data_IF_065510768852
#
_entry.id   IF_065510768852
#
_cell.length_a   1.000
_cell.length_b   1.000
_cell.length_c   1.000
_cell.angle_alpha   90.00
_cell.angle_beta   90.00
_cell.angle_gamma   90.00
#
_symmetry.space_group_name_H-M   'P 1'
#
loop_
_entity.id
_entity.type
_entity.pdbx_description
1 polymer ?
#
# COMPACT_ATOMS: atom_id res chain seq x y z
N UNK A 1 1.85 12.35 -1.79
CA UNK A 1 2.10 10.80 -0.76
C UNK A 1 1.85 9.36 -1.51
N UNK A 2 2.59 8.48 -1.11
CA UNK A 2 2.35 7.47 -1.86
C UNK A 2 2.12 6.40 -1.15
N UNK A 3 1.07 5.53 -1.59
CA UNK A 3 0.83 4.56 -1.27
C UNK A 3 0.66 3.07 -2.42
N UNK A 4 0.69 2.08 -2.18
CA UNK A 4 0.28 0.76 -2.44
C UNK A 4 -1.20 0.01 -1.62
N UNK A 5 -2.10 0.19 -3.03
CA UNK A 5 -3.08 -0.51 -2.70
C UNK A 5 -3.55 -1.76 -3.65
N UNK A 6 -3.76 -2.83 -2.49
CA UNK A 6 -3.85 -4.40 -2.89
C UNK A 6 -5.37 -4.92 -2.29
N UNK A 7 -6.19 -4.91 -3.49
CA UNK A 7 -7.55 -5.16 -3.35
C UNK A 7 -7.49 -6.96 -3.80
N UNK A 8 -8.00 -7.44 -3.23
CA UNK A 8 -8.46 -9.18 -3.09
C UNK A 8 -10.01 -9.37 -2.96
N UNK A 9 -10.71 -9.69 -3.53
CA UNK A 9 -12.01 -10.25 -3.84
C UNK A 9 -12.74 -11.22 -2.00
N UNK A 10 -13.21 -10.92 -1.69
CA UNK A 10 -13.76 -11.43 -0.51
C UNK A 10 -14.70 -12.22 -0.77
N UNK A 11 -14.54 -13.14 -1.03
CA UNK A 11 -15.77 -14.80 -1.31
C UNK A 11 -16.40 -14.71 0.04
N UNK A 12 -17.10 -13.74 1.20
CA UNK A 12 -17.67 -14.29 1.57
C UNK A 12 -18.91 -12.99 1.14
N UNK A 13 -18.22 -12.21 0.91
CA UNK A 13 -19.12 -11.13 0.18
C UNK A 13 -19.60 -11.64 -1.15
N UNK A 14 -18.93 -11.51 -1.95
CA UNK A 14 -18.80 -12.23 -3.79
C UNK A 14 -19.88 -12.88 -3.98
N UNK A 15 -20.09 -14.15 -2.82
CA UNK A 15 -20.87 -15.39 -3.42
C UNK A 15 -22.39 -14.69 -3.00
N UNK A 16 -22.34 -13.86 -2.19
CA UNK A 16 -24.05 -13.01 -2.18
C UNK A 16 -24.47 -12.31 -3.09
N UNK A 17 -23.83 -11.79 -4.00
CA UNK A 17 -23.82 -10.65 -5.17
C UNK A 17 -24.17 -11.15 -6.63
N UNK A 18 -24.58 -10.81 -7.10
CA UNK A 18 -25.34 -11.14 -8.45
C UNK A 18 -24.00 -11.03 -9.63
N UNK A 19 -23.49 -12.16 -10.03
CA UNK A 19 -22.16 -12.09 -11.06
C UNK A 19 -22.11 -11.29 -12.13
N UNK A 20 -23.12 -10.34 -12.77
CA UNK A 20 -23.40 -9.72 -13.54
C UNK A 20 -22.65 -8.29 -13.12
N UNK A 21 -23.48 -8.17 -12.03
CA UNK A 21 -22.83 -6.85 -11.53
C UNK A 21 -21.37 -7.03 -10.87
N UNK A 22 -21.26 -8.09 -10.47
CA UNK A 22 -19.04 -8.25 -10.05
C UNK A 22 -18.74 -7.98 -11.70
N UNK A 23 -19.17 -8.17 -12.52
CA UNK A 23 -18.02 -8.10 -13.53
C UNK A 23 -18.37 -6.89 -14.61
N UNK A 24 -19.51 -6.42 -14.39
CA UNK A 24 -19.99 -4.77 -14.75
C UNK A 24 -18.57 -4.03 -13.87
N UNK A 25 -18.78 -4.35 -12.45
CA UNK A 25 -17.59 -3.23 -11.57
C UNK A 25 -16.35 -3.35 -12.06
N UNK A 26 -15.59 -4.70 -12.46
CA UNK A 26 -14.44 -5.20 -13.06
C UNK A 26 -14.08 -4.01 -14.07
N UNK A 27 -15.20 -4.37 -14.99
CA UNK A 27 -15.40 -3.39 -16.34
C UNK A 27 -15.03 -1.97 -16.35
N UNK A 28 -15.91 -1.19 -15.24
CA UNK A 28 -15.98 -0.38 -14.56
C UNK A 28 -14.76 0.05 -14.09
N UNK A 29 -13.85 -0.87 -13.41
CA UNK A 29 -12.34 -0.20 -12.43
C UNK A 29 -11.38 0.33 -13.53
N UNK A 30 -11.10 -0.27 -14.78
CA UNK A 30 -10.22 0.13 -15.99
C UNK A 30 -9.87 1.48 -16.09
N UNK A 31 -10.92 1.96 -16.48
CA UNK A 31 -11.14 3.25 -17.25
C UNK A 31 -10.97 4.55 -15.51
N UNK A 32 -11.60 3.73 -13.98
CA UNK A 32 -11.83 4.41 -13.19
C UNK A 32 -10.22 4.83 -13.16
N UNK A 33 -9.24 3.62 -13.40
CA UNK A 33 -8.14 3.79 -12.72
C UNK A 33 -7.20 4.48 -14.15
N UNK A 34 -7.42 4.31 -15.33
CA UNK A 34 -6.68 5.11 -16.16
C UNK A 34 -7.19 6.84 -16.25
N UNK A 35 -8.18 6.99 -15.71
CA UNK A 35 -8.05 8.55 -15.39
C UNK A 35 -7.73 8.83 -14.58
N UNK A 36 -7.57 8.24 -13.58
CA UNK A 36 -6.55 8.23 -11.69
C UNK A 36 -5.10 8.53 -13.05
N UNK A 37 -4.62 7.98 -13.37
CA UNK A 37 -3.47 7.72 -13.84
C UNK A 37 -3.10 8.93 -15.05
N UNK A 38 -4.01 9.25 -15.66
CA UNK A 38 -4.04 10.75 -16.22
C UNK A 38 -3.83 11.84 -15.62
N UNK A 39 -4.30 11.67 -14.44
CA UNK A 39 -4.15 13.17 -13.45
C UNK A 39 -3.02 13.07 -12.36
N UNK A 40 -2.31 11.83 -12.93
CA UNK A 40 -1.22 11.74 -11.86
C UNK A 40 -1.48 11.71 -10.46
N UNK A 41 -2.60 10.54 -9.88
CA UNK A 41 -3.17 10.19 -8.79
C UNK A 41 -2.53 9.02 -8.80
N UNK A 42 -2.52 7.94 -9.85
CA UNK A 42 -1.94 6.67 -9.89
C UNK A 42 -0.93 6.61 -10.89
N UNK A 43 0.21 5.88 -10.03
CA UNK A 43 1.53 5.80 -10.87
C UNK A 43 0.96 4.85 -11.56
N UNK A 44 0.75 3.73 -11.19
CA UNK A 44 0.62 2.55 -12.13
C UNK A 44 -0.87 1.26 -11.49
N UNK A 45 -0.88 0.43 -12.10
CA UNK A 45 -1.82 -0.38 -11.60
C UNK A 45 -1.77 -1.81 -12.77
N UNK A 46 -3.03 -2.54 -12.04
CA UNK A 46 -2.56 -3.69 -12.56
C UNK A 46 -3.81 -5.31 -11.67
N UNK A 47 -4.30 -6.02 -12.78
CA UNK A 47 -5.17 -6.81 -11.95
C UNK A 47 -3.78 -8.20 -11.84
N UNK A 48 -3.81 -9.08 -10.65
CA UNK A 48 -3.16 -10.25 -10.86
C UNK A 48 -3.63 -11.41 -11.62
N UNK A 49 -2.90 -12.02 -11.91
CA UNK A 49 -2.61 -12.94 -13.09
C UNK A 49 -3.07 -14.22 -12.72
N UNK A 50 -2.67 -13.95 -11.24
CA UNK A 50 -3.46 -15.32 -10.39
C UNK A 50 -4.45 -15.10 -8.98
N UNK A 51 -5.70 -15.63 -9.00
CA UNK A 51 -6.31 -14.75 -8.09
C UNK A 51 -7.41 -13.71 -8.85
N UNK A 52 -8.66 -13.52 -7.70
CA UNK A 52 -9.24 -12.02 -7.85
C UNK A 52 -8.91 -10.62 -7.13
N UNK A 53 -8.19 -10.27 -8.22
CA UNK A 53 -7.84 -8.60 -7.54
C UNK A 53 -6.87 -8.07 -8.20
N UNK A 54 -6.67 -6.78 -7.55
CA UNK A 54 -5.66 -5.81 -8.08
C UNK A 54 -4.83 -4.80 -7.15
N UNK A 55 -3.61 -4.66 -7.98
CA UNK A 55 -2.84 -3.32 -7.64
C UNK A 55 -2.72 -1.91 -7.80
N UNK A 56 -2.60 -1.22 -7.13
CA UNK A 56 -2.65 0.26 -7.37
C UNK A 56 -1.32 0.90 -7.07
N UNK A 57 -0.77 1.82 -7.01
CA UNK A 57 0.43 2.40 -6.73
C UNK A 57 -0.36 4.27 -6.93
N UNK A 58 -0.63 4.57 -6.03
CA UNK A 58 -1.59 5.84 -5.85
C UNK A 58 -0.95 6.93 -4.87
N UNK A 59 -0.86 7.92 -5.69
CA UNK A 59 -0.16 9.41 -5.74
C UNK A 59 -1.07 10.32 -4.90
N UNK A 60 -1.31 10.40 -3.35
CA UNK A 60 -2.47 11.60 -3.22
C UNK A 60 -1.75 12.61 -2.47
N UNK A 61 -2.97 13.69 -2.49
CA UNK A 61 -2.44 15.11 -1.43
C UNK A 61 -2.38 14.61 0.07
N UNK A 62 -3.80 13.86 0.41
CA UNK A 62 -3.76 13.86 2.08
C UNK A 62 -4.65 12.52 1.98
N UNK A 63 -4.76 12.32 3.31
CA UNK A 63 -5.71 10.77 3.70
C UNK A 63 -7.13 10.91 3.19
N UNK A 64 -7.50 12.15 3.42
CA UNK A 64 -8.90 12.28 2.56
C UNK A 64 -8.82 11.26 1.16
N UNK A 65 -8.23 12.14 0.28
CA UNK A 65 -8.23 11.93 -1.03
C UNK A 65 -7.81 10.70 -1.11
N UNK A 66 -6.70 10.01 -0.67
CA UNK A 66 -7.03 8.40 -0.31
C UNK A 66 -7.56 7.37 -0.33
N UNK A 67 -8.71 8.16 0.95
CA UNK A 67 -9.95 7.43 1.34
C UNK A 67 -11.22 7.75 0.05
N UNK A 68 -11.15 8.53 -0.44
CA UNK A 68 -12.23 9.21 -1.80
C UNK A 68 -11.65 8.19 -2.78
N UNK A 69 -10.47 8.33 -3.50
CA UNK A 69 -10.02 6.71 -4.54
C UNK A 69 -10.81 5.55 -4.39
N UNK A 70 -10.14 5.23 -2.88
CA UNK A 70 -10.56 3.51 -2.68
C UNK A 70 -11.99 3.70 -2.50
N UNK A 71 -12.89 4.56 -1.78
CA UNK A 71 -14.16 4.22 -1.30
C UNK A 71 -14.50 4.17 -3.01
N UNK A 72 -14.01 4.86 -3.96
CA UNK A 72 -14.55 4.58 -5.13
C UNK A 72 -14.61 3.97 -6.16
N UNK A 73 -12.99 3.25 -5.73
CA UNK A 73 -13.01 1.95 -6.40
C UNK A 73 -14.09 1.39 -6.99
N UNK A 74 -14.51 0.76 -8.38
CA UNK A 74 -15.84 -0.04 -8.86
C UNK A 74 -16.25 -1.48 -8.00
N UNK A 75 -14.37 -2.05 -7.80
CA UNK A 75 -14.95 -3.36 -7.06
C UNK A 75 -14.54 -3.62 -5.51
N UNK A 76 -14.74 -2.04 -5.18
CA UNK A 76 -14.18 -1.87 -3.41
C UNK A 76 -15.61 -2.45 -2.99
N UNK A 77 -16.35 -2.94 -3.49
CA UNK A 77 -18.12 -3.11 -2.26
C UNK A 77 -17.90 -4.72 -2.32
N UNK A 78 -16.73 -5.55 -3.01
CA UNK A 78 -16.96 -6.89 -2.74
C UNK A 78 -15.32 -7.70 -2.57
N UNK A 79 -14.18 -6.35 -2.29
CA UNK A 79 -12.98 -6.78 -2.14
C UNK A 79 -12.48 -6.23 -0.39
N UNK A 80 -11.88 -6.95 -0.08
CA UNK A 80 -11.10 -6.72 0.94
C UNK A 80 -9.56 -5.97 0.06
N UNK A 81 -9.28 -4.74 1.12
CA UNK A 81 -8.64 -3.51 0.75
C UNK A 81 -7.06 -3.62 1.69
N UNK A 82 -6.01 -3.75 1.28
CA UNK A 82 -4.92 -3.60 2.67
C UNK A 82 -3.87 -2.58 1.94
N UNK A 83 -3.74 -1.00 2.81
CA UNK A 83 -3.04 0.08 2.18
C UNK A 83 -1.92 -0.39 3.03
N UNK A 84 -1.05 0.45 2.10
CA UNK A 84 0.65 0.50 2.51
C UNK A 84 1.32 1.33 1.75
N UNK A 85 1.81 2.49 3.29
CA UNK A 85 2.73 4.04 2.53
C UNK A 85 3.76 3.18 1.99
N UNK A 86 4.55 4.05 0.77
CA UNK A 86 5.89 3.88 0.27
C UNK A 86 6.39 5.16 0.56
N UNK A 87 7.97 4.60 0.73
CA UNK A 87 8.74 5.77 1.09
C UNK A 87 9.54 5.62 -0.69
N UNK A 88 10.06 6.91 -1.02
CA UNK A 88 10.49 6.97 -2.13
C UNK A 88 11.85 6.59 -2.08
N UNK A 89 12.82 6.25 -3.07
CA UNK A 89 14.13 5.67 -3.13
C UNK A 89 15.45 6.90 -1.85
N UNK A 90 14.70 8.27 -2.39
CA UNK A 90 15.52 9.37 -1.17
C UNK A 90 15.31 9.44 -0.31
N UNK A 91 13.89 9.40 0.19
CA UNK A 91 13.52 9.41 1.21
C UNK A 91 13.84 8.08 2.32
N UNK A 92 13.73 7.48 1.92
CA UNK A 92 14.28 5.96 2.17
C UNK A 92 16.13 5.70 2.62
N UNK A 93 16.61 6.22 1.75
CA UNK A 93 18.38 6.91 1.59
C UNK A 93 18.27 7.59 2.88
N UNK A 94 17.57 8.66 3.23
CA UNK A 94 17.82 9.64 4.26
C UNK A 94 17.39 8.90 5.80
N UNK A 95 16.26 8.15 6.08
CA UNK A 95 15.51 7.33 6.86
C UNK A 95 16.18 6.17 7.03
N UNK A 96 16.77 5.28 6.21
CA UNK A 96 17.96 4.64 6.15
C UNK A 96 19.23 4.78 7.22
N UNK A 97 19.66 5.47 6.86
CA UNK A 97 21.11 6.46 7.12
C UNK A 97 21.09 7.10 8.87
N UNK A 98 20.15 7.33 9.03
CA UNK A 98 19.81 7.84 10.58
C UNK A 98 19.18 6.48 11.18
N UNK A 99 18.55 5.67 11.06
CA UNK A 99 18.37 4.27 11.84
C UNK A 99 19.63 3.67 11.40
N UNK A 100 20.51 3.31 10.50
CA UNK A 100 21.37 2.94 10.99
C UNK A 100 22.69 3.65 12.28
N UNK A 101 23.35 4.77 11.71
CA UNK A 101 23.54 5.68 12.65
C UNK A 101 23.24 5.61 13.98
N UNK A 102 21.94 5.54 14.49
CA UNK A 102 21.01 5.19 15.60
C UNK A 102 21.17 3.68 16.46
N UNK A 103 21.37 2.68 15.44
CA UNK A 103 21.23 1.20 15.82
C UNK A 103 22.88 1.04 15.80
N UNK A 104 24.18 1.71 15.58
CA UNK A 104 24.91 1.29 15.59
C UNK A 104 25.51 2.01 17.36
N UNK A 105 25.24 3.41 17.18
CA UNK A 105 25.24 4.21 18.98
C UNK A 105 24.30 3.10 19.70
N UNK A 106 23.42 2.64 19.44
CA UNK A 106 22.80 1.60 20.86
C UNK A 106 23.44 0.35 20.78
N UNK A 107 24.22 -0.27 19.59
CA UNK A 107 24.91 -1.04 20.04
C UNK A 107 25.97 -0.92 20.78
N UNK A 108 26.99 0.25 20.23
CA UNK A 108 27.89 0.67 21.09
C UNK A 108 27.61 0.84 22.20
N UNK A 109 26.78 1.49 23.08
CA UNK A 109 26.57 1.68 24.44
C UNK A 109 25.63 0.49 25.11
N UNK A 110 25.32 -0.64 24.34
CA UNK A 110 25.19 -1.96 24.74
C UNK A 110 26.51 -2.62 25.01
N UNK A 111 27.25 -2.81 24.02
CA UNK A 111 28.60 -3.33 24.54
C UNK A 111 29.43 -3.02 25.45
N UNK A 112 29.39 -1.37 25.92
CA UNK A 112 29.79 -1.00 26.91
C UNK A 112 29.37 -1.45 27.91
N UNK A 113 28.31 -1.26 28.16
CA UNK A 113 27.49 -1.77 29.41
C UNK A 113 28.45 -3.16 29.88
N UNK A 114 27.77 -4.20 29.13
CA UNK A 114 28.06 -5.24 28.98
C UNK A 114 29.77 -5.61 29.57
N UNK A 115 30.61 -4.90 28.76
CA UNK A 115 31.94 -4.58 29.14
C UNK A 115 31.99 -4.40 30.54
N UNK A 116 31.56 -3.18 31.55
CA UNK A 116 31.20 -2.67 32.75
C UNK A 116 30.77 -4.18 33.54
N UNK A 117 30.08 -4.55 33.43
CA UNK A 117 29.44 -6.04 33.97
C UNK A 117 30.50 -6.96 34.02
N UNK A 118 31.33 -7.58 32.97
CA UNK A 118 32.05 -8.65 32.95
C UNK A 118 33.10 -7.88 33.85
N UNK A 119 33.66 -7.07 33.90
CA UNK A 119 35.18 -6.43 34.79
C UNK A 119 34.41 -7.01 35.90
N UNK A 120 33.45 -6.64 36.67
CA UNK A 120 33.28 -7.57 37.94
C UNK A 120 33.99 -8.61 38.29
#
# INVERSE_FOLDING_TARGET
>A
MKYIALLKEDTTISVKLPVAGMLEAVEATRPYLDELKKRERCVDWGFYGVGHGLFAILNVKNHAELHEITELLPIRGFCSIEITPVLESGEFADVFAKIKREAIAANERMVKTVGKVNNY
#
